data_IF_925461336846
#
_entry.id   IF_925461336846
#
_cell.length_a   1.000
_cell.length_b   1.000
_cell.length_c   1.000
_cell.angle_alpha   90.00
_cell.angle_beta   90.00
_cell.angle_gamma   90.00
#
_symmetry.space_group_name_H-M   'P 1'
#
loop_
_entity.id
_entity.type
_entity.pdbx_description
1 polymer ?
#
# COMPACT_ATOMS: atom_id res chain seq x y z
N UNK A 1 -4.03 -10.68 11.19
CA UNK A 1 -3.51 -9.44 10.49
C UNK A 1 -2.18 -9.65 11.02
N UNK A 2 -0.97 -9.58 10.11
CA UNK A 2 -0.05 -9.44 10.35
C UNK A 2 0.72 -8.29 10.48
N UNK A 3 0.89 -7.46 10.89
CA UNK A 3 1.35 -6.12 10.62
C UNK A 3 2.27 -5.53 12.07
N UNK A 4 3.25 -5.33 11.95
CA UNK A 4 4.00 -5.10 12.84
C UNK A 4 4.53 -5.67 14.09
N UNK A 5 3.93 -6.83 14.20
CA UNK A 5 3.97 -8.00 15.07
C UNK A 5 2.64 -8.05 16.01
N UNK A 6 1.65 -7.22 15.25
CA UNK A 6 0.03 -7.20 15.55
C UNK A 6 -0.14 -5.78 15.88
N UNK A 7 0.79 -5.14 16.19
CA UNK A 7 0.48 -3.66 16.94
C UNK A 7 0.15 -2.36 15.81
N UNK A 8 0.29 -2.56 14.67
CA UNK A 8 0.25 -1.76 13.75
C UNK A 8 1.16 -0.36 13.70
N UNK A 9 2.31 -0.17 13.33
CA UNK A 9 2.70 1.08 13.34
C UNK A 9 1.83 2.02 11.94
N UNK A 10 1.02 2.87 12.49
CA UNK A 10 0.51 3.68 11.56
C UNK A 10 0.61 4.52 10.53
N UNK A 11 1.44 5.49 11.40
CA UNK A 11 2.43 6.39 10.61
C UNK A 11 3.64 7.09 11.67
N UNK A 12 4.19 8.26 10.61
CA UNK A 12 5.45 8.61 12.22
C UNK A 12 5.64 10.02 11.82
N UNK A 13 5.61 10.44 13.08
CA UNK A 13 5.14 12.27 13.19
C UNK A 13 6.36 12.80 12.80
N UNK A 14 6.95 12.82 12.51
CA UNK A 14 7.88 13.54 12.14
C UNK A 14 7.64 14.49 11.19
N UNK A 15 8.44 15.59 11.28
CA UNK A 15 8.18 16.86 10.31
C UNK A 15 8.66 16.77 8.99
N UNK A 16 8.20 17.21 7.95
CA UNK A 16 9.07 17.47 6.27
C UNK A 16 10.36 17.41 5.96
N UNK A 17 11.09 18.52 7.27
CA UNK A 17 12.26 18.37 7.23
C UNK A 17 13.19 17.88 7.38
N UNK A 18 12.61 16.64 8.30
CA UNK A 18 13.20 15.33 8.95
C UNK A 18 12.73 14.25 7.78
N UNK A 19 11.66 14.09 7.79
CA UNK A 19 11.20 12.62 7.21
C UNK A 19 11.34 12.98 5.94
N UNK A 20 11.85 13.92 5.01
CA UNK A 20 11.93 13.76 3.72
C UNK A 20 13.52 13.11 3.27
N UNK A 21 14.05 13.04 4.10
CA UNK A 21 15.27 12.36 3.73
C UNK A 21 15.56 10.99 4.45
N UNK A 22 14.44 10.54 4.35
CA UNK A 22 14.25 8.88 4.31
C UNK A 22 13.11 8.36 3.40
N UNK A 23 12.79 9.23 1.97
CA UNK A 23 12.43 9.23 0.93
C UNK A 23 13.40 9.28 -0.41
N UNK A 24 13.59 8.18 -0.78
CA UNK A 24 14.22 7.98 -1.86
C UNK A 24 13.31 7.55 -3.68
N UNK A 25 13.93 7.84 -4.87
CA UNK A 25 15.11 9.26 -4.92
C UNK A 25 14.64 10.17 -4.96
N UNK A 26 13.15 10.81 -4.81
CA UNK A 26 12.54 12.19 -5.07
C UNK A 26 11.68 12.68 -4.11
N UNK A 27 12.19 12.84 -3.22
CA UNK A 27 11.25 13.31 -1.93
C UNK A 27 10.01 14.23 -2.03
N UNK A 28 9.95 15.45 -2.78
CA UNK A 28 9.87 16.40 -3.35
C UNK A 28 8.13 15.75 -4.09
N UNK A 29 8.21 14.87 -4.73
CA UNK A 29 7.11 14.46 -5.31
C UNK A 29 6.25 13.76 -4.50
N UNK A 30 6.36 13.88 -2.92
CA UNK A 30 5.10 13.48 -1.85
C UNK A 30 5.21 14.15 -1.08
N UNK A 31 5.63 15.46 -1.25
CA UNK A 31 5.35 16.51 -0.65
C UNK A 31 4.60 17.53 -0.63
N UNK A 32 3.60 17.65 -1.57
CA UNK A 32 2.05 18.09 -1.72
C UNK A 32 1.08 16.59 -0.77
N UNK A 33 1.22 15.93 -1.50
CA UNK A 33 0.65 14.56 -0.32
C UNK A 33 0.47 14.88 1.12
N UNK A 34 2.06 15.14 1.30
CA UNK A 34 2.47 14.79 2.93
C UNK A 34 1.36 16.05 3.50
N UNK A 35 1.38 17.30 2.80
CA UNK A 35 0.62 18.21 3.62
C UNK A 35 -0.86 18.73 3.60
N UNK A 36 -0.86 17.80 2.35
CA UNK A 36 -2.50 17.55 2.65
C UNK A 36 -3.45 17.07 3.65
N UNK A 37 -2.53 15.71 3.70
CA UNK A 37 -2.86 14.59 5.25
C UNK A 37 -1.55 14.41 5.81
N UNK A 38 -1.14 15.39 6.48
CA UNK A 38 -0.35 15.26 7.72
C UNK A 38 -0.27 14.39 8.79
N UNK A 39 0.71 13.44 9.89
CA UNK A 39 0.60 12.71 10.43
C UNK A 39 0.10 12.97 11.61
N UNK A 40 0.10 14.24 11.87
CA UNK A 40 -1.05 14.47 12.85
C UNK A 40 -2.43 14.77 12.65
N UNK A 41 -2.77 15.12 11.18
CA UNK A 41 -3.79 14.73 11.05
C UNK A 41 -4.74 13.96 10.82
N UNK A 42 -3.63 12.55 10.00
CA UNK A 42 -3.92 11.39 10.56
C UNK A 42 -4.23 10.47 12.16
N UNK A 43 -3.48 11.03 12.79
CA UNK A 43 -3.64 10.77 14.43
C UNK A 43 -5.04 11.20 14.97
N UNK A 44 -5.46 12.74 14.62
CA UNK A 44 -6.42 13.36 14.74
C UNK A 44 -8.01 12.87 14.48
N UNK A 45 -7.72 12.25 12.71
CA UNK A 45 -8.77 11.34 12.55
C UNK A 45 -8.86 10.25 13.10
N UNK A 46 -7.70 9.35 13.40
CA UNK A 46 -8.24 8.01 13.74
C UNK A 46 -8.83 8.06 15.21
N UNK A 47 -8.70 9.14 16.08
CA UNK A 47 -8.99 9.85 17.57
C UNK A 47 -10.62 9.87 17.54
N UNK A 48 -11.15 10.64 16.26
CA UNK A 48 -12.17 10.75 16.31
C UNK A 48 -13.01 10.07 15.90
N UNK A 49 -12.76 8.71 14.92
CA UNK A 49 -13.11 7.54 14.86
C UNK A 49 -13.01 6.49 16.22
N UNK A 50 -12.39 6.98 17.07
CA UNK A 50 -12.62 5.92 18.66
C UNK A 50 -11.19 5.23 18.67
N UNK A 51 -10.20 5.44 18.12
CA UNK A 51 -9.13 5.05 18.50
C UNK A 51 -7.88 6.08 18.99
N UNK A 52 -7.46 5.76 20.11
CA UNK A 52 -6.52 6.87 20.21
C UNK A 52 -5.40 6.41 20.14
N UNK A 53 -4.36 7.00 19.76
CA UNK A 53 -2.78 6.66 19.55
C UNK A 53 -2.02 7.08 20.54
N UNK A 54 -0.32 6.26 20.69
CA UNK A 54 0.64 6.44 21.37
C UNK A 54 1.71 6.76 20.66
N UNK A 55 2.59 8.22 20.70
CA UNK A 55 3.98 8.00 20.00
C UNK A 55 5.18 7.48 21.00
N UNK A 56 5.85 6.54 19.93
CA UNK A 56 6.87 5.72 21.26
C UNK A 56 8.09 6.45 20.02
N UNK A 57 9.16 5.53 20.51
CA UNK A 57 10.39 6.26 20.40
C UNK A 57 10.86 6.39 18.60
N UNK A 58 11.38 7.29 18.14
CA UNK A 58 11.55 7.71 16.64
C UNK A 58 10.13 8.12 16.20
N UNK A 59 9.41 8.38 16.73
CA UNK A 59 8.22 9.42 15.90
C UNK A 59 7.43 8.14 15.78
N UNK A 60 6.50 7.01 16.01
CA UNK A 60 6.30 6.22 15.27
C UNK A 60 4.87 6.03 16.40
N UNK A 61 3.88 6.33 15.89
CA UNK A 61 2.36 5.93 16.10
C UNK A 61 1.99 4.64 15.85
N UNK A 62 1.55 4.32 17.07
CA UNK A 62 0.64 3.25 17.15
C UNK A 62 -0.41 3.41 17.97
N UNK A 63 -1.67 2.50 17.89
CA UNK A 63 -3.13 2.34 18.73
C UNK A 63 -2.66 2.36 20.10
N UNK A 64 -2.94 3.29 21.09
CA UNK A 64 -2.56 2.95 22.55
C UNK A 64 -3.25 1.82 22.96
N UNK A 65 -3.92 0.84 22.71
CA UNK A 65 -4.29 -0.53 22.61
C UNK A 65 -3.00 -1.70 22.37
N UNK A 66 -2.36 -1.00 21.31
CA UNK A 66 -1.24 -1.76 20.97
C UNK A 66 -1.70 -3.09 19.93
N UNK A 67 -2.82 -2.71 19.10
CA UNK A 67 -3.93 -3.79 18.42
C UNK A 67 -3.85 -3.60 17.48
N UNK A 68 -3.63 -4.11 16.15
CA UNK A 68 -3.24 -3.88 15.03
C UNK A 68 -5.07 -3.63 14.38
N UNK A 69 -6.04 -4.48 15.33
CA UNK A 69 -7.52 -4.40 15.44
C UNK A 69 -8.10 -2.98 14.48
N UNK A 70 -7.71 -2.04 16.24
CA UNK A 70 -7.83 -0.78 16.91
C UNK A 70 -7.93 0.13 15.05
N UNK A 71 -6.78 0.11 14.84
CA UNK A 71 -6.59 0.51 13.56
C UNK A 71 -7.38 0.28 12.41
N UNK A 72 -8.04 -1.10 11.83
CA UNK A 72 -8.98 -1.31 11.06
C UNK A 72 -10.51 -1.41 11.58
N UNK A 73 -10.79 -1.06 12.75
CA UNK A 73 -12.32 -1.19 13.34
C UNK A 73 -12.56 0.41 13.32
N UNK A 74 -11.71 1.43 13.41
CA UNK A 74 -11.78 2.89 13.05
C UNK A 74 -11.97 3.34 11.47
N UNK A 75 -11.08 2.70 11.23
CA UNK A 75 -10.78 2.91 9.32
C UNK A 75 -12.64 2.56 8.82
N UNK A 76 -12.92 1.33 9.34
CA UNK A 76 -13.84 0.63 8.86
C UNK A 76 -15.24 1.50 8.94
N UNK A 77 -15.26 1.97 10.44
CA UNK A 77 -16.47 3.00 10.97
C UNK A 77 -16.49 4.42 10.17
N UNK A 78 -14.75 5.20 9.82
CA UNK A 78 -15.06 6.16 9.10
C UNK A 78 -15.83 5.80 7.80
N UNK A 79 -15.25 5.05 6.74
CA UNK A 79 -15.88 4.72 5.88
C UNK A 79 -17.47 4.21 6.15
N UNK A 80 -17.88 3.29 7.04
CA UNK A 80 -19.46 3.38 7.23
C UNK A 80 -20.39 4.99 7.26
N UNK A 81 -19.64 5.42 8.56
CA UNK A 81 -19.94 7.02 8.60
C UNK A 81 -20.10 7.70 7.36
N UNK A 82 -19.03 8.20 6.25
CA UNK A 82 -18.95 8.80 5.66
C UNK A 82 -19.93 8.23 4.13
N UNK A 83 -20.79 6.90 4.17
CA UNK A 83 -21.79 6.29 3.41
C UNK A 83 -21.08 4.86 2.45
N UNK A 84 -19.69 4.70 3.02
CA UNK A 84 -19.45 3.70 1.69
C UNK A 84 -19.68 2.60 2.28
N UNK A 85 -19.87 1.68 1.21
CA UNK A 85 -20.34 0.11 1.56
C UNK A 85 -19.34 -0.58 1.35
N UNK A 86 -18.89 -1.12 2.11
CA UNK A 86 -17.97 -2.62 2.52
C UNK A 86 -18.18 -3.94 1.92
N UNK A 87 -17.84 -4.56 0.93
CA UNK A 87 -17.69 -5.43 0.44
C UNK A 87 -16.75 -6.86 0.50
N UNK A 88 -16.52 -7.50 1.35
CA UNK A 88 -16.14 -8.24 2.01
C UNK A 88 -15.80 -10.03 1.00
N UNK A 89 -14.59 -10.34 1.27
CA UNK A 89 -14.79 -11.70 0.14
C UNK A 89 -14.69 -11.48 -1.09
N UNK A 90 -14.84 -10.40 -1.51
CA UNK A 90 -14.64 -9.99 -3.40
C UNK A 90 -13.37 -9.94 -3.47
N UNK A 91 -12.89 -11.20 -4.06
CA UNK A 91 -11.74 -11.11 -5.21
C UNK A 91 -12.13 -10.42 -6.56
N UNK A 92 -11.52 -9.64 -6.88
CA UNK A 92 -10.93 -9.05 -8.21
C UNK A 92 -10.46 -9.93 -9.27
N UNK A 93 -11.09 -10.33 -10.02
CA UNK A 93 -10.79 -10.84 -11.23
C UNK A 93 -10.50 -10.27 -12.26
N UNK A 94 -11.18 -9.27 -12.55
CA UNK A 94 -10.90 -8.59 -13.90
C UNK A 94 -11.17 -7.03 -13.75
N UNK A 95 -10.39 -6.25 -14.28
CA UNK A 95 -11.00 -4.91 -14.19
C UNK A 95 -11.01 -4.36 -16.19
N UNK A 96 -12.00 -4.14 -16.32
CA UNK A 96 -12.03 -3.57 -17.77
C UNK A 96 -12.34 -1.79 -17.66
N UNK A 97 -12.18 -1.41 -18.76
CA UNK A 97 -12.20 0.13 -19.04
C UNK A 97 -13.59 -0.14 -20.46
N UNK A 98 -15.09 0.47 -20.26
CA UNK A 98 -15.33 0.44 -21.53
C UNK A 98 -15.89 1.67 -21.75
N UNK A 99 -15.11 1.85 -23.39
CA UNK A 99 -16.33 2.96 -23.74
C UNK A 99 -16.97 3.54 -24.06
N UNK A 100 -17.31 4.81 -23.58
CA UNK A 100 -18.85 5.32 -24.46
C UNK A 100 -19.21 5.10 -25.65
N UNK A 101 -19.88 4.13 -26.19
CA UNK A 101 -20.77 4.68 -27.64
C UNK A 101 -20.47 6.48 -27.77
N UNK A 102 -20.56 6.67 -28.85
CA UNK A 102 -19.56 8.01 -29.11
C UNK A 102 -21.16 8.81 -29.96
N UNK A 103 -22.25 8.11 -29.71
CA UNK A 103 -23.52 8.84 -29.57
C UNK A 103 -23.82 10.01 -29.07
N UNK A 104 -23.90 10.47 -27.88
CA UNK A 104 -23.80 11.70 -26.87
C UNK A 104 -22.99 12.81 -27.53
N UNK A 105 -23.39 14.28 -28.02
CA UNK A 105 -22.81 14.71 -28.67
C UNK A 105 -22.32 16.00 -27.50
N UNK A 106 -22.23 15.31 -26.77
CA UNK A 106 -21.92 16.69 -25.79
C UNK A 106 -20.10 16.18 -24.67
N UNK A 107 -19.43 16.78 -25.81
CA UNK A 107 -17.41 16.47 -25.43
C UNK A 107 -17.38 16.79 -23.57
N UNK A 108 -18.08 16.82 -22.82
CA UNK A 108 -17.42 17.63 -21.36
C UNK A 108 -18.03 16.36 -20.34
N UNK A 109 -18.71 15.36 -20.78
CA UNK A 109 -18.83 14.03 -20.01
C UNK A 109 -18.12 12.34 -20.61
N UNK A 110 -17.16 12.34 -21.13
CA UNK A 110 -16.92 11.21 -21.57
C UNK A 110 -15.75 11.01 -20.57
N UNK A 111 -16.31 10.30 -19.28
CA UNK A 111 -15.86 9.63 -18.87
C UNK A 111 -16.38 8.24 -18.96
N UNK A 112 -15.09 7.24 -19.52
CA UNK A 112 -15.91 6.01 -19.47
C UNK A 112 -16.14 5.46 -17.98
N UNK A 113 -16.97 4.38 -18.01
CA UNK A 113 -17.22 3.39 -16.91
C UNK A 113 -16.22 2.25 -17.23
N UNK A 114 -15.71 1.63 -15.39
CA UNK A 114 -15.32 0.74 -14.67
C UNK A 114 -16.30 -0.34 -14.96
N UNK A 115 -15.51 -1.61 -15.44
CA UNK A 115 -16.46 -2.59 -14.73
C UNK A 115 -15.68 -4.16 -14.07
N UNK A 116 -15.63 -3.92 -12.82
CA UNK A 116 -15.15 -4.98 -12.00
C UNK A 116 -15.75 -6.12 -11.87
N UNK A 117 -15.17 -7.47 -12.40
CA UNK A 117 -15.98 -8.48 -12.15
C UNK A 117 -15.00 -8.79 -10.94
N UNK A 118 -15.47 -10.20 -10.41
CA UNK A 118 -15.02 -10.83 -9.14
C UNK A 118 -15.24 -12.41 -9.49
N UNK A 119 -14.25 -12.77 -8.79
CA UNK A 119 -14.29 -14.73 -9.24
C UNK A 119 -15.50 -15.26 -8.83
N UNK A 120 -16.66 -14.92 -7.74
CA UNK A 120 -17.79 -15.58 -7.70
C UNK A 120 -18.59 -14.95 -8.45
N UNK A 121 -18.37 -14.26 -9.22
CA UNK A 121 -18.97 -13.61 -10.63
C UNK A 121 -20.08 -12.64 -10.42
N UNK A 122 -19.91 -11.80 -9.14
CA UNK A 122 -20.52 -10.46 -9.08
C UNK A 122 -19.63 -9.31 -10.02
N UNK A 123 -20.76 -8.75 -10.63
CA UNK A 123 -20.05 -7.32 -11.33
C UNK A 123 -20.56 -6.05 -10.59
N UNK A 124 -19.41 -5.38 -10.20
CA UNK A 124 -19.58 -3.74 -10.03
C UNK A 124 -19.57 -2.87 -10.74
N UNK A 125 -19.95 -2.17 -11.44
CA UNK A 125 -19.68 -0.92 -12.21
C UNK A 125 -19.36 0.66 -11.55
N UNK A 126 -18.42 1.70 -11.89
CA UNK A 126 -18.49 3.00 -11.38
C UNK A 126 -17.88 3.86 -12.17
N UNK A 127 -17.91 5.07 -12.06
CA UNK A 127 -17.47 6.25 -13.16
C UNK A 127 -16.04 6.28 -12.51
N UNK A 128 -15.58 6.51 -11.35
CA UNK A 128 -14.21 6.47 -11.05
C UNK A 128 -13.81 5.33 -9.90
N UNK A 129 -12.65 4.93 -10.51
CA UNK A 129 -11.97 3.69 -9.74
C UNK A 129 -10.05 3.89 -9.16
N UNK A 130 -10.56 3.84 -7.86
CA UNK A 130 -9.42 3.34 -7.25
C UNK A 130 -8.79 2.25 -6.76
N UNK A 131 -7.64 1.83 -7.48
CA UNK A 131 -6.72 0.77 -6.83
C UNK A 131 -5.76 0.48 -5.67
N UNK A 132 -6.55 -0.04 -4.38
CA UNK A 132 -5.48 -0.02 -3.78
C UNK A 132 -5.12 -1.05 -3.00
N UNK A 133 -4.75 -2.44 -3.87
CA UNK A 133 -4.60 -4.10 -3.40
C UNK A 133 -3.46 -3.89 -3.11
N UNK A 134 -2.23 -2.82 -2.32
CA UNK A 134 -1.05 -3.05 -1.95
C UNK A 134 0.38 -3.28 -3.13
N UNK A 135 1.14 -3.45 -2.46
CA UNK A 135 2.47 -4.26 -3.56
C UNK A 135 3.15 -6.27 -3.23
N UNK A 136 4.23 -6.58 -3.02
CA UNK A 136 4.16 -7.67 -3.25
C UNK A 136 5.07 -7.94 -1.50
N UNK A 137 4.51 -7.03 -0.91
CA UNK A 137 5.58 -7.60 0.13
C UNK A 137 5.26 -8.38 1.19
N UNK A 138 3.88 -8.94 1.53
CA UNK A 138 3.33 -10.27 1.82
C UNK A 138 2.27 -10.09 1.10
N UNK A 139 2.20 -11.06 0.66
CA UNK A 139 0.88 -12.10 -0.38
C UNK A 139 0.22 -12.74 0.73
N UNK A 140 0.75 -13.24 1.71
CA UNK A 140 -0.43 -13.96 2.61
C UNK A 140 -1.36 -12.98 3.09
N UNK A 141 -1.01 -11.93 2.87
CA UNK A 141 -2.16 -10.50 3.49
C UNK A 141 -2.75 -9.74 2.66
N UNK A 142 -3.01 -10.26 0.87
CA UNK A 142 -3.56 -9.64 0.08
C UNK A 142 -2.60 -9.11 -0.89
N UNK A 143 -1.28 -8.41 -0.78
CA UNK A 143 -0.24 -8.37 -1.27
C UNK A 143 -0.16 -8.67 -2.90
N UNK A 144 -0.63 -8.89 -3.57
CA UNK A 144 -0.17 -10.07 -4.83
C UNK A 144 0.60 -9.22 -5.70
N UNK A 145 0.09 -8.44 -5.97
CA UNK A 145 0.65 -7.53 -6.64
C UNK A 145 0.03 -7.36 -8.51
N UNK A 146 -1.71 -7.60 -7.67
CA UNK A 146 -2.37 -7.70 -9.39
C UNK A 146 -2.44 -5.87 -9.45
N UNK A 147 -2.96 -5.02 -9.10
CA UNK A 147 -2.53 -3.78 -9.19
C UNK A 147 -1.58 -3.03 -10.22
N UNK A 148 -0.73 -3.71 -10.02
CA UNK A 148 0.37 -3.94 -11.31
C UNK A 148 0.01 -3.88 -12.82
N UNK A 149 -0.46 -5.58 -12.52
CA UNK A 149 -1.22 -6.09 -14.20
C UNK A 149 -2.13 -5.11 -14.26
N UNK A 150 -3.00 -4.59 -13.53
CA UNK A 150 -4.30 -3.86 -14.23
C UNK A 150 -3.91 -2.66 -14.76
N UNK A 151 -2.84 -1.94 -14.34
CA UNK A 151 -2.21 -0.20 -14.09
C UNK A 151 -1.37 -0.91 -15.94
N UNK A 152 -1.28 -2.05 -15.64
CA UNK A 152 -0.28 -2.02 -17.73
C UNK A 152 -1.28 -1.99 -18.49
N UNK A 153 -2.36 -2.78 -18.43
CA UNK A 153 -3.65 -3.03 -19.24
C UNK A 153 -4.09 -1.49 -19.82
N UNK A 154 -3.93 -0.79 -18.49
CA UNK A 154 -4.46 0.48 -18.84
C UNK A 154 -4.04 1.49 -19.21
N UNK A 155 -2.30 1.05 -19.59
CA UNK A 155 -1.42 1.72 -20.37
C UNK A 155 -0.27 2.63 -19.79
N UNK A 156 -0.28 2.20 -18.24
CA UNK A 156 0.89 2.99 -17.22
C UNK A 156 2.29 1.55 -17.68
N UNK A 157 3.47 2.35 -17.53
CA UNK A 157 4.56 1.94 -17.35
C UNK A 157 5.12 1.77 -15.45
N UNK A 158 5.62 0.50 -15.47
CA UNK A 158 5.75 0.05 -14.07
C UNK A 158 7.09 -0.26 -14.31
N UNK A 159 7.83 0.57 -13.56
CA UNK A 159 9.03 0.63 -13.40
C UNK A 159 9.33 -0.99 -12.53
N UNK A 160 10.73 -1.11 -12.19
CA UNK A 160 11.51 -2.82 -11.96
C UNK A 160 10.88 -2.52 -10.63
N UNK A 161 10.39 -3.43 -9.59
CA UNK A 161 10.43 -3.84 -8.34
C UNK A 161 11.28 -4.31 -7.28
N UNK A 162 11.97 -3.96 -6.80
CA UNK A 162 13.10 -4.83 -5.89
C UNK A 162 12.43 -4.14 -4.70
N UNK A 163 13.23 -4.79 -3.41
CA UNK A 163 12.74 -4.85 -2.34
C UNK A 163 13.76 -3.66 -1.11
N UNK A 164 12.48 -2.80 -0.15
CA UNK A 164 13.28 -1.75 -0.14
C UNK A 164 14.09 -2.27 1.16
N UNK A 165 13.74 -3.13 2.04
CA UNK A 165 13.33 -3.58 3.37
C UNK A 165 14.31 -5.05 2.94
N UNK A 166 15.34 -5.75 3.66
CA UNK A 166 15.76 -6.79 3.56
C UNK A 166 16.47 -7.20 4.81
N UNK A 167 15.98 -8.59 4.94
CA UNK A 167 17.19 -9.09 6.44
C UNK A 167 18.57 -9.48 5.92
N UNK A 168 19.64 -8.57 6.27
CA UNK A 168 20.82 -9.33 6.87
C UNK A 168 21.06 -10.55 7.17
N UNK A 169 21.89 -11.64 6.29
CA UNK A 169 22.13 -12.57 7.25
C UNK A 169 23.54 -12.81 7.00
N UNK A 170 24.44 -13.24 7.86
CA UNK A 170 25.38 -13.79 7.76
C UNK A 170 26.00 -14.95 6.49
N UNK A 171 26.73 -14.76 5.62
CA UNK A 171 27.47 -16.08 4.68
C UNK A 171 27.67 -17.10 5.34
N UNK A 172 26.75 -17.97 5.09
CA UNK A 172 26.84 -19.55 5.70
C UNK A 172 25.92 -19.44 6.67
N UNK A 173 24.72 -18.71 6.95
CA UNK A 173 23.45 -18.93 7.50
C UNK A 173 22.58 -19.83 7.08
N UNK A 174 22.45 -20.87 7.46
CA UNK A 174 21.59 -21.67 7.37
C UNK A 174 20.01 -21.55 8.16
N UNK A 175 18.92 -21.20 7.53
CA UNK A 175 17.74 -21.18 8.14
C UNK A 175 16.91 -22.58 8.13
N UNK A 176 16.69 -22.73 9.14
CA UNK A 176 16.22 -24.30 9.59
C UNK A 176 14.38 -23.83 9.17
N UNK A 177 14.20 -23.24 8.18
CA UNK A 177 12.71 -23.21 7.41
C UNK A 177 12.28 -23.81 7.19
N UNK A 178 11.31 -24.79 8.33
CA UNK A 178 9.65 -25.95 7.83
C UNK A 178 8.67 -25.26 6.75
N UNK A 179 9.11 -23.98 6.79
CA UNK A 179 8.03 -23.03 5.68
C UNK A 179 8.61 -23.46 4.26
N UNK A 180 7.92 -24.27 3.41
CA UNK A 180 8.79 -24.49 1.91
C UNK A 180 8.00 -22.83 1.01
N UNK A 181 7.24 -22.01 1.49
CA UNK A 181 6.80 -21.03 0.85
C UNK A 181 7.48 -20.06 1.13
N UNK A 182 8.77 -19.66 2.23
CA UNK A 182 9.65 -18.68 2.31
C UNK A 182 10.80 -19.24 1.14
N UNK A 183 11.12 -19.52 0.48
CA UNK A 183 11.85 -20.93 -0.05
C UNK A 183 12.27 -19.65 -1.02
N UNK A 184 11.21 -18.97 -1.62
CA UNK A 184 10.84 -17.95 -2.93
C UNK A 184 11.62 -16.50 -2.59
N UNK A 185 12.03 -16.43 -1.37
CA UNK A 185 11.54 -14.65 -1.37
C UNK A 185 13.42 -14.98 -0.83
N UNK A 186 14.06 -15.90 -0.64
CA UNK A 186 15.23 -15.64 0.26
C UNK A 186 16.35 -16.01 -0.98
N UNK A 187 15.88 -16.74 -1.81
CA UNK A 187 16.94 -17.04 -3.33
C UNK A 187 17.74 -15.81 -4.05
N UNK A 188 17.66 -14.63 -3.52
CA UNK A 188 18.80 -14.10 -4.13
C UNK A 188 19.71 -13.93 -3.35
N UNK A 189 20.98 -14.35 -3.32
CA UNK A 189 21.56 -14.21 -2.88
C UNK A 189 22.52 -12.42 -3.11
N UNK A 190 21.93 -11.52 -2.43
CA UNK A 190 22.66 -10.22 -2.71
C UNK A 190 24.13 -10.15 -1.81
N UNK A 191 24.92 -9.69 -2.06
CA UNK A 191 26.43 -10.10 -2.22
C UNK A 191 26.43 -8.63 -1.41
N UNK A 192 27.03 -8.33 -0.25
CA UNK A 192 27.27 -6.81 0.56
C UNK A 192 27.92 -6.08 -0.36
N UNK A 193 28.87 -6.39 -1.68
CA UNK A 193 29.24 -5.60 -2.71
C UNK A 193 28.94 -4.95 -3.60
N UNK A 194 27.24 -6.05 -3.65
CA UNK A 194 26.65 -5.44 -4.89
C UNK A 194 25.78 -4.11 -4.35
N UNK A 195 25.51 -4.47 -3.02
CA UNK A 195 24.42 -3.25 -2.35
C UNK A 195 25.82 -1.93 -2.15
N UNK A 196 26.80 -2.19 -2.07
CA UNK A 196 28.18 -0.89 -1.71
C UNK A 196 28.28 0.02 -3.32
N UNK A 197 28.26 -1.01 -4.27
CA UNK A 197 28.31 -0.60 -5.63
C UNK A 197 27.08 0.53 -5.75
N UNK A 198 26.12 0.07 -5.95
CA UNK A 198 24.50 0.87 -6.06
C UNK A 198 24.22 2.02 -4.90
N UNK A 199 25.03 2.32 -3.73
CA UNK A 199 24.85 3.50 -3.31
C UNK A 199 26.13 4.61 -3.34
N UNK A 200 27.06 4.01 -3.78
CA UNK A 200 28.43 4.99 -4.10
C UNK A 200 28.02 5.36 -5.65
N UNK A 201 27.48 5.30 -6.71
CA UNK A 201 27.20 5.25 -7.83
C UNK A 201 26.22 6.63 -7.97
N UNK A 202 27.20 8.00 -7.73
CA UNK A 202 27.02 8.61 -8.70
C UNK A 202 26.89 10.04 -7.52
N UNK A 203 28.19 11.34 -7.46
CA UNK A 203 28.41 12.01 -7.08
C UNK A 203 28.13 13.22 -8.16
#
# INVERSE_FOLDING_TARGET
MITGKGRCNFTNVKPWNEFNGHIHPKPNFLKPSFYNLTSEKMVDYLQEHGMEAVIERGDRAFPASHLASDVVDALVRAAEDAGAKIHCGKEVRDISRQARNNDDCHPEQSEGSFTIECTDGSEYTCGKLIICTGGLSYPKTGSTGDGYGWAKEFGHSIRPLFPSLTAIVPKGYKHDSTDSEMKGHINRNVQLSEIGESLCGNQ
#
